data_IF_297103743160
#
_entry.id   IF_297103743160
#
_cell.length_a   1.000
_cell.length_b   1.000
_cell.length_c   1.000
_cell.angle_alpha   90.00
_cell.angle_beta   90.00
_cell.angle_gamma   90.00
#
_symmetry.space_group_name_H-M   'P 1'
#
loop_
_entity.id
_entity.type
_entity.pdbx_description
1 polymer ?
#
# COMPACT_ATOMS: atom_id res chain seq x y z
N UNK A 1 29.87 -65.86 -17.15
CA UNK A 1 29.83 -65.25 -15.88
C UNK A 1 30.03 -63.82 -15.89
N UNK A 2 29.68 -63.10 -16.55
CA UNK A 2 30.29 -61.25 -16.90
C UNK A 2 29.05 -60.74 -16.71
N UNK A 3 28.13 -61.16 -16.79
CA UNK A 3 27.21 -59.75 -16.91
C UNK A 3 26.04 -58.87 -15.67
N UNK A 4 26.78 -59.71 -14.53
CA UNK A 4 25.79 -59.26 -12.96
C UNK A 4 27.19 -58.68 -12.31
N UNK A 5 28.00 -58.21 -12.93
CA UNK A 5 29.02 -56.94 -12.44
C UNK A 5 28.72 -55.62 -12.89
N UNK A 6 27.95 -55.42 -13.96
CA UNK A 6 27.64 -53.97 -14.33
C UNK A 6 26.73 -53.41 -14.30
N UNK A 7 25.60 -54.63 -13.96
CA UNK A 7 24.42 -53.97 -13.15
C UNK A 7 24.27 -52.82 -11.74
N UNK A 8 25.28 -53.65 -11.37
CA UNK A 8 25.38 -53.47 -9.91
C UNK A 8 25.66 -51.77 -9.73
N UNK A 9 26.89 -51.40 -10.81
CA UNK A 9 27.33 -50.35 -10.38
C UNK A 9 26.57 -49.29 -11.09
N UNK A 10 25.83 -49.79 -12.16
CA UNK A 10 24.79 -48.94 -12.98
C UNK A 10 23.81 -47.76 -12.47
N UNK A 11 23.29 -48.92 -10.76
CA UNK A 11 22.05 -48.63 -9.75
C UNK A 11 22.99 -47.78 -8.84
N UNK A 12 23.83 -48.12 -8.21
CA UNK A 12 24.79 -47.05 -7.44
C UNK A 12 25.51 -45.62 -7.96
N UNK A 13 25.25 -45.41 -9.51
CA UNK A 13 24.95 -43.93 -10.03
C UNK A 13 23.77 -43.44 -9.80
N UNK A 14 22.67 -44.51 -9.88
CA UNK A 14 21.43 -43.98 -10.22
C UNK A 14 20.73 -43.21 -9.03
N UNK A 15 21.49 -43.90 -8.12
CA UNK A 15 20.77 -43.34 -6.63
C UNK A 15 21.79 -41.89 -5.86
N UNK A 16 22.77 -41.65 -6.24
CA UNK A 16 23.22 -40.59 -6.35
C UNK A 16 22.91 -39.57 -7.18
N UNK A 17 22.76 -39.37 -8.13
CA UNK A 17 22.26 -38.62 -9.11
C UNK A 17 20.28 -37.91 -7.94
N UNK A 18 19.69 -38.90 -8.05
CA UNK A 18 18.35 -38.72 -7.67
C UNK A 18 18.88 -38.35 -6.06
N UNK A 19 19.47 -37.96 -4.90
CA UNK A 19 19.73 -37.16 -3.95
C UNK A 19 20.46 -36.26 -3.94
N UNK A 20 21.19 -36.16 -5.08
CA UNK A 20 21.51 -34.34 -5.33
C UNK A 20 20.89 -33.95 -5.95
N UNK A 21 20.62 -34.20 -6.93
CA UNK A 21 19.03 -33.72 -8.10
C UNK A 21 17.68 -32.70 -6.90
N UNK A 22 17.89 -34.12 -5.59
CA UNK A 22 16.41 -33.63 -4.64
C UNK A 22 16.73 -32.49 -3.90
N UNK A 23 18.27 -32.18 -3.24
CA UNK A 23 18.82 -31.58 -2.22
C UNK A 23 18.74 -30.04 -3.45
N UNK A 24 19.01 -30.21 -4.22
CA UNK A 24 19.63 -28.66 -5.50
C UNK A 24 18.28 -27.96 -5.86
N UNK A 25 17.16 -28.73 -6.25
CA UNK A 25 15.80 -28.27 -5.94
C UNK A 25 14.98 -27.60 -4.82
N UNK A 26 15.08 -28.38 -3.68
CA UNK A 26 15.04 -27.70 -2.13
C UNK A 26 15.90 -26.55 -1.56
N UNK A 27 16.93 -26.44 -2.78
CA UNK A 27 18.07 -25.12 -2.70
C UNK A 27 18.04 -24.27 -3.58
N UNK A 28 16.95 -23.84 -4.29
CA UNK A 28 16.18 -23.13 -5.30
C UNK A 28 16.18 -22.26 -4.19
N UNK A 29 16.84 -20.89 -4.04
CA UNK A 29 16.56 -19.67 -3.03
C UNK A 29 15.22 -19.74 -3.91
N UNK A 30 14.20 -19.49 -2.74
CA UNK A 30 12.71 -18.94 -2.81
C UNK A 30 13.06 -17.43 -2.69
N UNK A 31 12.62 -16.90 -4.28
CA UNK A 31 13.32 -15.25 -4.38
C UNK A 31 12.06 -14.96 -3.09
N UNK A 32 13.08 -14.48 -1.95
CA UNK A 32 12.55 -13.68 -0.42
C UNK A 32 11.98 -12.80 -1.35
N UNK A 33 10.70 -12.73 -2.05
CA UNK A 33 9.82 -11.80 -2.61
C UNK A 33 8.52 -11.99 -1.92
N UNK A 34 8.60 -11.40 -0.50
CA UNK A 34 7.90 -10.61 0.16
C UNK A 34 8.01 -9.43 -0.14
N UNK A 35 8.40 -9.18 -1.21
CA UNK A 35 9.04 -7.17 -1.22
C UNK A 35 7.51 -6.67 -1.04
N UNK A 36 7.27 -5.95 -0.31
CA UNK A 36 6.16 -5.60 0.43
C UNK A 36 6.68 -3.81 -0.58
N UNK A 37 5.20 -3.43 -0.85
CA UNK A 37 5.27 -2.07 -1.70
C UNK A 37 5.26 -1.05 -0.92
N UNK A 38 6.18 0.09 -0.67
CA UNK A 38 6.41 1.43 0.12
C UNK A 38 5.25 2.07 -0.56
N UNK A 39 4.51 2.36 0.26
CA UNK A 39 3.47 3.30 -0.64
C UNK A 39 3.81 4.98 1.02
N UNK A 40 4.04 5.86 -0.14
CA UNK A 40 4.20 6.91 0.87
C UNK A 40 3.03 8.13 0.02
N UNK A 41 2.11 8.48 0.61
CA UNK A 41 0.60 9.29 0.68
C UNK A 41 0.47 10.57 1.37
N UNK A 42 0.33 11.50 0.19
CA UNK A 42 0.04 13.01 0.88
C UNK A 42 -1.50 12.94 0.90
N UNK A 43 -1.84 13.48 1.72
CA UNK A 43 -3.77 13.80 1.99
C UNK A 43 -3.56 15.50 1.83
N UNK A 44 -4.16 16.26 0.99
CA UNK A 44 -3.95 17.84 0.77
C UNK A 44 -5.12 18.01 0.99
N UNK A 45 -5.17 19.17 2.38
CA UNK A 45 -5.85 19.82 2.49
C UNK A 45 -5.93 21.39 2.73
N UNK A 46 -4.74 21.76 1.78
CA UNK A 46 -4.81 23.32 1.77
C UNK A 46 -5.59 24.00 0.99
N UNK A 47 -6.73 23.08 0.23
CA UNK A 47 -7.94 24.09 -0.55
C UNK A 47 -8.77 24.23 0.27
N UNK A 48 -9.13 23.85 1.46
CA UNK A 48 -10.45 23.57 2.16
C UNK A 48 -10.19 24.23 3.36
N UNK A 49 -9.20 25.05 4.04
CA UNK A 49 -8.68 25.14 5.07
C UNK A 49 -8.83 27.06 4.95
N UNK A 50 -10.30 27.80 5.51
CA UNK A 50 -10.50 29.02 5.88
C UNK A 50 -9.80 29.96 6.71
N UNK A 51 -9.61 29.33 7.66
CA UNK A 51 -9.32 29.91 9.23
C UNK A 51 -8.28 29.77 9.68
N UNK A 52 -7.32 28.98 9.10
CA UNK A 52 -5.85 28.72 9.66
C UNK A 52 -5.17 27.74 10.76
N UNK A 53 -5.84 27.45 11.31
CA UNK A 53 -6.02 26.80 12.46
C UNK A 53 -5.51 25.15 12.03
N UNK A 54 -4.72 24.68 12.79
CA UNK A 54 -3.97 23.16 12.47
C UNK A 54 -4.84 22.34 13.01
N UNK A 55 -5.69 22.37 14.02
CA UNK A 55 -6.71 21.93 14.99
C UNK A 55 -7.81 21.81 13.82
N UNK A 56 -7.89 21.96 12.32
CA UNK A 56 -9.39 22.08 11.96
C UNK A 56 -9.25 20.68 11.01
N UNK A 57 -8.17 20.26 10.75
CA UNK A 57 -7.69 19.23 9.51
C UNK A 57 -6.98 17.79 10.22
N UNK A 58 -7.70 17.04 10.08
CA UNK A 58 -7.81 15.23 10.82
C UNK A 58 -7.49 14.02 9.32
N UNK A 59 -6.61 13.32 9.48
CA UNK A 59 -6.66 12.22 8.19
C UNK A 59 -7.80 11.16 9.04
N UNK A 60 -8.32 10.54 8.33
CA UNK A 60 -9.03 9.44 8.94
C UNK A 60 -8.29 8.32 8.55
N UNK A 61 -7.94 7.91 7.61
CA UNK A 61 -7.38 6.44 7.29
C UNK A 61 -6.49 6.33 5.76
N UNK A 62 -5.82 5.81 5.30
CA UNK A 62 -5.11 4.96 4.46
C UNK A 62 -5.57 3.47 4.04
N UNK A 63 -6.62 3.69 2.52
CA UNK A 63 -7.16 2.28 2.16
C UNK A 63 -6.36 1.83 0.96
N UNK A 64 -6.46 -0.15 1.27
CA UNK A 64 -5.45 -0.57 0.20
C UNK A 64 -6.73 -1.99 -0.01
N UNK A 65 -7.56 -1.39 -0.89
CA UNK A 65 -8.30 -2.63 -1.50
C UNK A 65 -8.93 -3.75 -0.63
N UNK A 66 -9.38 -3.12 0.50
CA UNK A 66 -9.59 -4.05 1.38
C UNK A 66 -9.45 -3.72 3.04
N UNK A 67 -8.08 -3.38 2.87
CA UNK A 67 -7.59 -3.06 4.42
C UNK A 67 -7.46 -1.64 4.47
N UNK A 68 -7.70 -0.92 5.97
CA UNK A 68 -7.02 0.39 6.97
C UNK A 68 -5.93 0.42 7.46
N UNK A 69 -5.63 1.81 7.18
CA UNK A 69 -4.66 1.38 8.26
C UNK A 69 -4.88 3.05 8.46
N UNK A 70 -4.97 3.40 10.22
CA UNK A 70 -5.26 4.31 11.37
C UNK A 70 -4.66 5.30 10.96
N UNK A 71 -5.25 6.35 11.40
CA UNK A 71 -4.76 8.09 11.23
C UNK A 71 -3.37 7.76 11.93
N UNK A 72 -3.39 7.13 13.14
CA UNK A 72 -2.00 7.35 14.19
C UNK A 72 -0.89 6.98 13.73
N UNK A 73 -1.14 6.42 12.62
CA UNK A 73 0.46 6.33 11.59
C UNK A 73 0.78 7.39 10.80
N UNK A 74 -0.39 8.23 10.56
CA UNK A 74 -0.05 9.54 9.99
C UNK A 74 0.99 10.29 10.41
N UNK A 75 1.72 11.11 9.76
CA UNK A 75 2.52 12.64 9.86
C UNK A 75 1.93 13.79 9.86
N UNK A 76 1.04 14.45 10.67
CA UNK A 76 0.82 15.98 10.02
C UNK A 76 1.96 16.92 9.34
N UNK A 77 1.82 17.62 8.72
CA UNK A 77 2.83 18.21 7.81
C UNK A 77 2.08 20.18 7.98
N UNK A 78 2.25 20.82 9.22
CA UNK A 78 1.57 21.85 9.07
C UNK A 78 1.65 22.95 8.30
N UNK A 79 2.86 23.10 7.74
CA UNK A 79 3.41 24.24 6.46
C UNK A 79 3.02 23.93 5.36
N UNK A 80 2.03 22.70 5.37
CA UNK A 80 1.24 22.69 3.74
C UNK A 80 -0.09 21.87 4.02
N UNK A 81 -0.35 21.96 5.10
CA UNK A 81 -2.20 21.50 5.44
C UNK A 81 -2.20 19.96 5.31
N UNK A 82 -1.35 18.86 5.33
CA UNK A 82 -1.50 17.79 4.55
C UNK A 82 -0.80 16.98 5.68
N UNK A 83 -1.43 15.44 5.70
CA UNK A 83 -1.31 14.55 6.03
C UNK A 83 -0.20 13.35 5.39
N UNK A 84 0.74 12.93 5.79
CA UNK A 84 1.59 12.07 4.88
C UNK A 84 1.67 10.29 5.63
N UNK A 85 1.18 9.46 4.96
CA UNK A 85 1.39 8.33 5.10
C UNK A 85 2.58 7.71 4.83
N UNK A 86 3.51 6.62 5.56
CA UNK A 86 4.17 5.80 4.66
C UNK A 86 3.66 4.65 5.52
N UNK A 87 3.61 3.79 4.82
CA UNK A 87 3.06 2.35 5.18
C UNK A 87 3.58 1.29 3.87
N UNK A 88 4.16 0.18 4.13
CA UNK A 88 4.23 -1.03 3.52
C UNK A 88 3.59 -2.17 3.84
N UNK A 89 3.17 -2.75 2.39
CA UNK A 89 1.70 -3.28 2.09
C UNK A 89 2.09 -4.40 1.26
N UNK A 90 1.72 -5.72 1.35
CA UNK A 90 2.06 -6.84 0.58
C UNK A 90 2.15 -6.33 -0.94
N UNK A 91 2.83 -7.44 -1.64
CA UNK A 91 3.05 -7.00 -3.17
C UNK A 91 2.27 -7.67 -4.21
N UNK A 92 0.64 -7.96 -3.27
CA UNK A 92 -0.22 -8.17 -3.83
C UNK A 92 -1.42 -7.36 -3.99
N UNK A 93 -0.99 -5.85 -3.34
CA UNK A 93 -2.07 -4.99 -3.18
C UNK A 93 -2.10 -4.19 -4.71
N UNK A 94 -3.35 -4.38 -5.08
CA UNK A 94 -3.91 -3.97 -6.39
C UNK A 94 -4.31 -2.17 -6.71
N UNK A 95 -4.55 -1.54 -5.39
CA UNK A 95 -5.58 -0.56 -5.19
C UNK A 95 -4.49 0.43 -4.14
N UNK A 96 -4.67 1.67 -3.82
CA UNK A 96 -4.30 2.34 -2.81
C UNK A 96 -5.19 3.65 -3.23
N UNK A 97 -5.66 4.51 -1.68
CA UNK A 97 -6.69 5.03 -2.05
C UNK A 97 -6.49 5.95 -0.41
N UNK A 98 -6.45 7.31 -0.05
CA UNK A 98 -6.49 7.95 1.33
C UNK A 98 -7.42 8.95 1.48
N UNK A 99 -8.03 9.29 2.64
CA UNK A 99 -8.88 10.23 3.50
C UNK A 99 -8.35 10.71 4.20
N UNK A 100 -9.25 12.17 4.08
CA UNK A 100 -8.99 12.73 5.20
C UNK A 100 -10.49 13.77 5.34
N UNK A 101 -10.92 14.42 6.66
CA UNK A 101 -11.41 14.96 7.26
C UNK A 101 -11.10 16.81 7.41
N UNK A 102 -10.93 17.24 6.20
CA UNK A 102 -10.38 18.64 6.00
C UNK A 102 -11.36 19.71 6.35
N UNK A 103 -12.18 20.26 7.14
CA UNK A 103 -13.01 20.95 7.17
C UNK A 103 -12.88 21.41 8.18
N UNK A 104 -12.69 23.07 8.49
CA UNK A 104 -12.35 23.97 8.92
C UNK A 104 -13.54 24.52 9.89
N UNK A 105 -13.90 23.60 11.03
CA UNK A 105 -14.23 24.21 12.56
C UNK A 105 -15.51 24.06 12.50
N UNK A 106 -16.14 23.37 11.78
CA UNK A 106 -17.89 23.12 11.77
C UNK A 106 -18.03 22.10 13.30
N UNK A 107 -19.27 21.98 13.87
CA UNK A 107 -19.56 21.74 14.38
C UNK A 107 -20.18 20.06 14.16
N UNK A 108 -20.13 19.55 13.07
CA UNK A 108 -20.74 18.54 12.25
C UNK A 108 -19.69 18.59 11.10
N UNK A 109 -18.90 17.31 11.14
CA UNK A 109 -17.99 16.89 9.57
C UNK A 109 -17.97 15.18 9.57
N UNK A 110 -18.20 14.93 8.12
CA UNK A 110 -18.23 13.70 7.73
C UNK A 110 -17.00 13.47 6.90
N UNK A 111 -16.34 12.45 6.89
CA UNK A 111 -15.79 11.87 5.28
C UNK A 111 -17.23 11.23 4.77
N UNK A 112 -16.92 11.63 3.63
CA UNK A 112 -17.37 11.38 2.31
C UNK A 112 -16.54 10.15 1.75
N UNK A 113 -16.18 10.14 0.58
CA UNK A 113 -15.15 9.25 -0.33
C UNK A 113 -14.40 9.74 -0.57
N UNK A 114 -13.37 8.98 -0.75
CA UNK A 114 -11.77 8.47 -1.67
C UNK A 114 -11.89 8.07 -2.78
N UNK A 115 -10.84 9.16 -3.36
CA UNK A 115 -11.04 8.00 -5.00
C UNK A 115 -9.62 6.91 -5.18
N UNK A 116 -9.42 6.25 -5.32
CA UNK A 116 -8.15 5.15 -5.88
C UNK A 116 -7.67 4.98 -6.72
N UNK A 117 -6.28 4.74 -6.70
CA UNK A 117 -5.34 4.80 -7.46
C UNK A 117 -4.71 3.14 -7.79
N UNK A 118 -5.34 2.67 -9.18
CA UNK A 118 -4.62 0.87 -9.20
C UNK A 118 -3.86 1.18 -9.17
N UNK A 119 -2.36 -0.16 -8.54
CA UNK A 119 -1.21 -0.68 -8.60
C UNK A 119 -0.89 -1.16 -9.55
N UNK A 120 0.11 -1.04 -10.70
CA UNK A 120 0.61 -1.66 -11.77
C UNK A 120 1.43 -2.84 -11.30
N UNK A 121 1.34 -4.06 -11.74
CA UNK A 121 2.18 -5.24 -11.24
C UNK A 121 3.36 -5.06 -11.35
N UNK A 122 4.62 -5.51 -10.05
CA UNK A 122 5.81 -4.89 -10.33
C UNK A 122 6.38 -3.68 -9.60
N UNK A 123 4.92 -3.35 -9.50
CA UNK A 123 5.01 -1.98 -8.55
C UNK A 123 5.98 -1.87 -7.23
N UNK A 124 6.85 -1.21 -6.75
CA UNK A 124 8.17 -1.51 -5.67
C UNK A 124 7.95 -0.38 -4.52
N UNK A 125 7.32 0.62 -5.23
CA UNK A 125 7.01 2.02 -4.76
C UNK A 125 5.52 2.73 -4.89
N UNK A 126 4.90 3.15 -4.27
CA UNK A 126 3.62 4.40 -4.40
C UNK A 126 3.91 5.34 -4.03
N UNK A 127 3.95 6.33 -4.53
CA UNK A 127 4.14 8.15 -4.25
C UNK A 127 2.61 8.58 -4.60
N UNK A 128 1.58 9.03 -3.75
CA UNK A 128 1.07 10.08 -4.02
C UNK A 128 0.40 10.82 -3.39
N UNK A 129 -0.55 11.94 -4.10
CA UNK A 129 -1.02 13.01 -3.30
C UNK A 129 -2.40 12.74 -3.31
N UNK A 130 -3.33 12.87 -2.55
CA UNK A 130 -5.08 13.43 -2.68
C UNK A 130 -5.49 14.44 -2.25
N UNK A 131 -6.33 15.12 -3.10
CA UNK A 131 -6.90 16.39 -2.88
C UNK A 131 -8.00 16.11 -2.32
N UNK A 132 -8.78 16.91 -1.04
CA UNK A 132 -9.50 16.79 -0.60
C UNK A 132 -10.15 18.20 -0.90
N UNK A 133 -11.88 17.91 -0.95
CA UNK A 133 -12.77 19.15 -1.00
C UNK A 133 -13.92 19.02 0.06
N UNK A 134 -14.37 19.85 0.61
CA UNK A 134 -15.62 20.35 1.64
C UNK A 134 -16.54 20.54 0.58
N UNK A 135 -18.39 20.25 1.31
CA UNK A 135 -19.45 20.64 1.00
C UNK A 135 -20.50 20.52 1.84
N UNK A 136 -21.22 20.97 1.32
CA UNK A 136 -22.28 21.54 2.31
C UNK A 136 -23.20 20.01 2.19
N UNK A 137 -23.72 19.48 3.00
CA UNK A 137 -24.88 18.38 2.58
C UNK A 137 -26.11 18.98 3.12
N UNK A 138 -27.02 19.45 1.99
CA UNK A 138 -28.58 20.39 2.58
C UNK A 138 -29.59 19.31 3.25
N UNK A 139 -29.89 19.14 4.06
CA UNK A 139 -30.04 19.89 5.33
C UNK A 139 -29.47 19.23 5.98
N UNK A 140 -27.89 19.94 6.59
CA UNK A 140 -26.93 19.21 7.25
C UNK A 140 -25.31 19.07 7.48
N UNK A 141 -24.41 18.53 7.55
CA UNK A 141 -22.88 18.45 7.94
C UNK A 141 -22.23 18.93 6.47
N UNK A 142 -20.93 19.19 6.94
CA UNK A 142 -20.23 19.44 6.01
C UNK A 142 -19.47 17.83 5.51
N UNK A 143 -19.18 17.39 4.19
CA UNK A 143 -18.80 16.29 3.51
C UNK A 143 -17.55 16.59 2.89
N UNK A 144 -16.31 15.81 3.37
CA UNK A 144 -15.26 15.97 3.06
C UNK A 144 -14.91 15.11 1.89
N UNK A 145 -14.41 15.33 0.60
CA UNK A 145 -14.12 13.77 -0.42
C UNK A 145 -12.95 14.15 -1.11
N UNK A 146 -11.87 13.33 -1.40
CA UNK A 146 -10.67 13.21 -1.75
C UNK A 146 -10.58 12.41 -2.78
N UNK A 147 -9.80 13.09 -3.71
CA UNK A 147 -9.28 12.57 -5.02
C UNK A 147 -8.22 12.15 -5.60
N UNK A 148 -7.51 11.45 -6.02
CA UNK A 148 -6.34 11.51 -6.85
C UNK A 148 -5.81 12.35 -7.62
N UNK A 149 -5.15 13.25 -6.51
CA UNK A 149 -4.11 14.42 -7.63
C UNK A 149 -3.14 14.07 -8.60
N UNK A 150 -2.25 12.89 -7.82
CA UNK A 150 -1.02 12.55 -8.81
C UNK A 150 -0.77 11.16 -7.94
N UNK A 151 -0.33 10.84 -8.80
CA UNK A 151 0.65 9.06 -8.17
C UNK A 151 1.82 8.75 -9.21
N UNK A 152 2.68 8.14 -9.07
CA UNK A 152 4.02 7.86 -9.55
C UNK A 152 4.48 6.20 -9.20
N UNK A 153 4.63 5.31 -9.63
CA UNK A 153 5.04 4.28 -9.06
C UNK A 153 6.48 4.07 -9.83
N UNK A 154 7.39 2.74 -9.28
CA UNK A 154 8.65 2.58 -9.56
C UNK A 154 8.85 0.99 -9.17
#
# INVERSE_FOLDING_TARGET
MFAAKTARRALALGSALVTTGVLALVAAPQPAMASGITVQVTVDCLNVNFFGDTSDWYATDLRFGGASVPYSSATAIPATHSWQFTQTVPSGTTAVGAGGICSGGHQYDFFGSTGYASIPAGTTTVIGTWACTTAPVYPGPWQTNCYVQSVSYS
#
